data_IF_542946861853
#
_entry.id   IF_542946861853
#
_cell.length_a   1.000
_cell.length_b   1.000
_cell.length_c   1.000
_cell.angle_alpha   90.00
_cell.angle_beta   90.00
_cell.angle_gamma   90.00
#
_symmetry.space_group_name_H-M   'P 1'
#
loop_
_entity.id
_entity.type
_entity.pdbx_description
1 polymer ?
#
# COMPACT_ATOMS: atom_id res chain seq x y z
N UNK A 1 6.44 -28.36 0.50
CA UNK A 1 7.06 -26.79 0.37
C UNK A 1 7.22 -26.46 1.77
N UNK A 2 8.61 -26.14 2.40
CA UNK A 2 9.16 -26.14 3.92
C UNK A 2 8.27 -24.44 4.02
N UNK A 3 8.09 -24.82 5.21
CA UNK A 3 7.18 -23.31 5.84
C UNK A 3 8.36 -21.95 5.81
N UNK A 4 9.37 -22.08 5.45
CA UNK A 4 10.48 -21.18 5.15
C UNK A 4 10.36 -20.12 3.89
N UNK A 5 10.16 -21.42 2.39
CA UNK A 5 9.71 -20.37 1.56
C UNK A 5 8.43 -20.01 0.98
N UNK A 6 7.72 -20.30 1.99
CA UNK A 6 6.13 -19.75 2.09
C UNK A 6 6.04 -18.49 2.51
N UNK A 7 7.03 -18.14 3.99
CA UNK A 7 6.93 -16.61 4.13
C UNK A 7 7.55 -15.50 3.22
N UNK A 8 8.58 -16.25 2.04
CA UNK A 8 9.01 -15.36 1.07
C UNK A 8 7.70 -15.42 0.10
N UNK A 9 7.21 -16.03 -0.24
CA UNK A 9 6.03 -15.89 -1.02
C UNK A 9 4.92 -15.06 -0.36
N UNK A 10 4.34 -15.23 0.63
CA UNK A 10 3.68 -14.30 1.46
C UNK A 10 3.86 -12.29 0.94
N UNK A 11 5.35 -12.66 1.33
CA UNK A 11 5.86 -11.58 0.76
C UNK A 11 5.68 -10.76 -0.15
N UNK A 12 6.08 -11.82 -1.27
CA UNK A 12 6.01 -11.39 -2.78
C UNK A 12 4.94 -10.97 -3.28
N UNK A 13 3.85 -11.58 -2.64
CA UNK A 13 2.51 -10.99 -2.61
C UNK A 13 2.07 -9.82 -2.65
N UNK A 14 2.47 -9.43 -1.04
CA UNK A 14 2.37 -8.08 -0.76
C UNK A 14 2.59 -7.38 -1.65
N UNK A 15 3.76 -7.30 -2.05
CA UNK A 15 4.79 -6.80 -3.02
C UNK A 15 3.97 -6.36 -4.74
N UNK A 16 2.77 -7.16 -4.16
CA UNK A 16 1.83 -7.25 -5.74
C UNK A 16 3.34 -8.27 -6.90
N UNK A 17 3.99 -8.71 -6.26
CA UNK A 17 4.85 -9.71 -7.50
C UNK A 17 5.07 -11.47 -7.69
N UNK A 18 3.80 -11.74 -7.34
CA UNK A 18 3.87 -13.12 -7.48
C UNK A 18 2.86 -13.78 -8.03
N UNK A 19 3.07 -14.78 -9.09
CA UNK A 19 2.54 -15.04 -10.32
C UNK A 19 0.76 -16.25 -9.62
N UNK A 20 -0.08 -16.65 -10.44
CA UNK A 20 -1.20 -17.30 -10.52
C UNK A 20 -0.62 -19.23 -9.87
N UNK A 21 0.20 -19.12 -10.02
CA UNK A 21 0.09 -20.62 -9.71
C UNK A 21 0.84 -20.89 -8.20
N UNK A 22 1.90 -19.73 -7.82
CA UNK A 22 2.14 -19.18 -6.75
C UNK A 22 1.31 -19.45 -5.62
N UNK A 23 0.26 -18.56 -6.11
CA UNK A 23 -0.92 -17.85 -5.05
C UNK A 23 -1.76 -19.23 -4.80
N UNK A 24 -1.97 -20.21 -5.63
CA UNK A 24 -2.49 -21.82 -5.51
C UNK A 24 -1.95 -22.24 -4.29
N UNK A 25 -0.65 -22.79 -4.46
CA UNK A 25 0.10 -23.66 -4.14
C UNK A 25 0.16 -22.90 -2.49
N UNK A 26 0.50 -21.50 -2.31
CA UNK A 26 0.02 -20.56 -1.21
C UNK A 26 -0.86 -20.89 -0.46
N UNK A 27 -2.39 -20.76 -1.21
CA UNK A 27 -3.09 -20.69 -0.44
C UNK A 27 -3.86 -22.26 0.37
N UNK A 28 -3.41 -23.34 -0.45
CA UNK A 28 -3.31 -24.68 -0.11
C UNK A 28 -2.65 -25.03 1.17
N UNK A 29 -1.05 -24.52 1.06
CA UNK A 29 -0.26 -24.41 2.56
C UNK A 29 -0.91 -23.91 3.75
N UNK A 30 -1.63 -22.40 3.38
CA UNK A 30 -2.06 -21.56 4.25
C UNK A 30 -3.85 -22.64 4.93
N UNK A 31 -3.89 -23.80 3.89
CA UNK A 31 -4.85 -24.58 4.76
C UNK A 31 -4.26 -25.48 5.80
N UNK A 32 -3.55 -26.15 5.07
CA UNK A 32 -2.76 -27.16 6.08
C UNK A 32 -2.06 -26.83 7.35
N UNK A 33 -1.15 -25.13 7.37
CA UNK A 33 -0.35 -25.20 7.99
C UNK A 33 -0.69 -23.73 8.91
N UNK A 34 -1.21 -23.72 10.35
CA UNK A 34 -1.50 -22.91 11.16
C UNK A 34 -0.54 -21.83 11.27
N UNK A 35 0.44 -22.33 11.36
CA UNK A 35 1.50 -21.27 11.67
C UNK A 35 1.44 -19.99 10.58
N UNK A 36 2.25 -20.55 9.18
CA UNK A 36 1.71 -19.54 7.76
C UNK A 36 0.53 -18.89 8.00
N UNK A 37 -0.64 -19.42 8.33
CA UNK A 37 -1.90 -18.88 8.66
C UNK A 37 -1.68 -17.89 9.37
N UNK A 38 -1.02 -17.87 10.83
CA UNK A 38 -1.20 -16.82 11.39
C UNK A 38 0.07 -15.67 10.81
N UNK A 39 0.96 -15.90 10.69
CA UNK A 39 1.67 -15.13 9.73
C UNK A 39 0.96 -14.36 8.33
N UNK A 40 0.47 -15.09 7.87
CA UNK A 40 -0.09 -14.55 6.43
C UNK A 40 -1.06 -13.00 6.96
N UNK A 41 -1.94 -13.50 8.61
CA UNK A 41 -2.84 -12.60 8.72
C UNK A 41 -2.32 -11.36 9.57
N UNK A 42 -1.05 -11.48 9.81
CA UNK A 42 -0.13 -10.69 10.56
C UNK A 42 -0.07 -9.52 9.37
N UNK A 43 0.76 -9.97 8.66
CA UNK A 43 0.97 -9.33 7.37
C UNK A 43 0.06 -8.62 6.75
N UNK A 44 -1.14 -9.43 6.76
CA UNK A 44 -2.25 -8.20 6.22
C UNK A 44 -2.61 -7.35 7.00
N UNK A 45 -2.58 -7.45 7.97
CA UNK A 45 -2.95 -6.52 8.63
C UNK A 45 -1.88 -5.41 8.94
N UNK A 46 -1.00 -5.77 8.77
CA UNK A 46 0.41 -4.58 8.81
C UNK A 46 -0.23 -4.01 7.52
N UNK A 47 0.39 -4.33 6.27
CA UNK A 47 -0.10 -4.04 5.05
C UNK A 47 -1.38 -2.83 4.79
N UNK A 48 -2.39 -3.07 5.18
CA UNK A 48 -3.52 -2.54 5.63
C UNK A 48 -3.87 -1.42 6.87
N UNK A 49 -3.01 -1.81 7.55
CA UNK A 49 -2.64 -0.33 8.24
C UNK A 49 -1.53 0.49 7.87
N UNK A 50 -0.85 0.41 6.81
CA UNK A 50 0.44 1.19 6.23
C UNK A 50 -0.55 1.93 5.07
N UNK A 51 -1.42 1.13 4.13
CA UNK A 51 -2.34 1.31 3.30
C UNK A 51 -3.17 2.61 3.15
N UNK A 52 -3.68 2.64 4.83
CA UNK A 52 -4.71 3.66 5.21
C UNK A 52 -3.83 4.75 6.14
N UNK A 53 -3.03 4.79 6.49
CA UNK A 53 -1.69 6.04 6.33
C UNK A 53 -1.91 6.58 4.99
N UNK A 54 -1.14 5.89 4.14
CA UNK A 54 -1.13 6.78 2.75
C UNK A 54 -2.44 7.43 2.82
N UNK A 55 -3.71 6.45 2.43
CA UNK A 55 -4.73 7.70 2.57
C UNK A 55 -4.83 9.14 3.13
N UNK A 56 -4.60 9.20 4.45
CA UNK A 56 -4.40 10.16 4.72
C UNK A 56 -3.52 11.22 4.09
N UNK A 57 -2.55 10.82 3.14
CA UNK A 57 -2.57 12.26 2.23
C UNK A 57 -3.63 13.14 1.92
N UNK A 58 -4.09 13.59 2.67
CA UNK A 58 -5.12 14.60 2.00
C UNK A 58 -5.31 14.88 0.75
N UNK A 59 -5.01 14.55 0.12
CA UNK A 59 -5.40 15.26 -1.46
C UNK A 59 -5.82 16.83 -1.46
N UNK A 60 -5.21 17.77 -1.22
CA UNK A 60 -4.98 19.01 -1.16
C UNK A 60 -5.59 19.57 -2.47
N UNK A 61 -6.75 19.82 -2.53
CA UNK A 61 -7.84 19.88 -3.85
C UNK A 61 -7.83 21.60 -3.52
N UNK A 62 -6.40 21.77 -4.06
CA UNK A 62 -6.56 23.51 -4.49
C UNK A 62 -7.48 23.77 -5.36
N UNK A 63 -8.55 24.78 -4.33
CA UNK A 63 -9.30 25.56 -5.42
C UNK A 63 -8.61 26.33 -6.32
N UNK A 64 -9.22 26.63 -7.82
CA UNK A 64 -8.79 27.19 -8.49
C UNK A 64 -8.47 28.61 -8.60
N UNK A 65 -9.60 29.17 -7.27
CA UNK A 65 -9.99 30.39 -6.93
C UNK A 65 -8.67 30.96 -6.50
N UNK A 66 -8.14 30.04 -5.10
CA UNK A 66 -6.92 29.62 -4.29
C UNK A 66 -5.62 29.65 -4.90
N UNK A 67 -5.58 29.39 -6.28
CA UNK A 67 -4.39 29.53 -6.97
C UNK A 67 -4.10 30.64 -8.28
N UNK A 68 -5.71 30.85 -8.37
CA UNK A 68 -5.80 32.53 -8.68
C UNK A 68 -5.63 33.94 -8.15
N UNK A 69 -5.74 33.26 -6.95
CA UNK A 69 -5.31 34.65 -5.89
C UNK A 69 -4.11 34.76 -5.44
N UNK A 70 -3.14 33.09 -5.67
CA UNK A 70 -1.92 33.52 -4.93
C UNK A 70 -1.03 34.14 -6.24
N UNK A 71 -1.65 33.89 -7.86
CA UNK A 71 -0.56 34.36 -8.87
C UNK A 71 -1.45 35.85 -8.99
N UNK A 72 -2.34 36.67 -8.35
CA UNK A 72 -2.04 37.66 -8.48
C UNK A 72 -1.46 38.27 -7.30
N UNK A 73 -1.35 37.96 -5.98
CA UNK A 73 -0.79 38.65 -5.27
C UNK A 73 0.81 38.69 -5.54
N UNK A 74 1.50 37.25 -6.24
CA UNK A 74 2.82 37.56 -6.44
C UNK A 74 2.66 38.68 -7.67
N UNK A 75 2.17 38.83 -8.73
CA UNK A 75 2.32 39.65 -9.40
C UNK A 75 2.33 41.30 -9.08
N UNK A 76 1.61 41.53 -7.91
CA UNK A 76 1.63 42.62 -7.41
C UNK A 76 2.66 43.13 -6.90
N UNK A 77 3.41 41.92 -5.95
CA UNK A 77 4.46 42.39 -5.22
C UNK A 77 5.83 42.21 -6.10
N UNK A 78 5.83 41.98 -7.58
CA UNK A 78 6.63 41.81 -8.60
C UNK A 78 6.35 43.53 -9.14
N UNK A 79 5.70 44.10 -9.14
CA UNK A 79 5.09 45.37 -9.73
C UNK A 79 5.90 46.57 -8.62
N UNK A 80 5.86 46.53 -7.43
CA UNK A 80 6.67 47.09 -6.03
C UNK A 80 8.02 47.36 -6.16
#
# INVERSE_FOLDING_TARGET
MPCSEISLLIEKKTARKISFFEKIRLFLHLRLCRLCKMYHKKVMFLDKSLQNTEITEKKVVFNHSEIQLFKRKMKENLKK
#
